data_IF_839424752939
#
_entry.id   IF_839424752939
#
_cell.length_a   1.000
_cell.length_b   1.000
_cell.length_c   1.000
_cell.angle_alpha   90.00
_cell.angle_beta   90.00
_cell.angle_gamma   90.00
#
_symmetry.space_group_name_H-M   'P 1'
#
loop_
_entity.id
_entity.type
_entity.pdbx_description
1 polymer ?
#
# COMPACT_ATOMS: atom_id res chain seq x y z
N UNK A 1 -47.16 25.35 -30.50
CA UNK A 1 -47.51 25.59 -29.19
C UNK A 1 -46.44 24.51 -28.62
N UNK A 2 -45.54 24.15 -27.81
CA UNK A 2 -45.07 23.25 -27.38
C UNK A 2 -44.00 23.52 -26.00
N UNK A 3 -45.14 22.85 -24.90
CA UNK A 3 -44.59 23.01 -23.78
C UNK A 3 -43.66 22.36 -22.97
N UNK A 4 -42.34 22.94 -23.25
CA UNK A 4 -40.77 22.20 -22.23
C UNK A 4 -41.64 22.48 -21.16
N UNK A 5 -41.19 21.23 -20.19
CA UNK A 5 -41.61 20.93 -19.30
C UNK A 5 -40.46 21.34 -18.09
N UNK A 6 -40.15 22.11 -16.85
CA UNK A 6 -39.40 22.26 -15.91
C UNK A 6 -38.70 20.81 -15.38
N UNK A 7 -37.63 20.51 -16.04
CA UNK A 7 -36.85 19.80 -14.97
C UNK A 7 -36.72 20.35 -13.53
N UNK A 8 -37.45 19.66 -12.34
CA UNK A 8 -37.34 20.83 -11.21
C UNK A 8 -36.26 20.86 -10.34
N UNK A 9 -35.93 22.12 -10.43
CA UNK A 9 -34.15 22.33 -9.23
C UNK A 9 -34.14 21.06 -8.39
N UNK A 10 -34.98 21.00 -7.74
CA UNK A 10 -35.50 19.63 -6.83
C UNK A 10 -34.72 18.02 -7.21
N UNK A 11 -34.28 17.86 -8.85
CA UNK A 11 -33.83 16.89 -9.10
C UNK A 11 -31.90 16.77 -8.73
N UNK A 12 -31.91 18.10 -9.32
CA UNK A 12 -30.33 18.37 -9.20
C UNK A 12 -29.79 18.70 -7.63
N UNK A 13 -30.48 19.53 -6.83
CA UNK A 13 -30.39 19.39 -5.29
C UNK A 13 -29.96 18.02 -4.57
N UNK A 14 -30.70 17.47 -5.38
CA UNK A 14 -31.30 16.04 -4.59
C UNK A 14 -29.63 14.93 -4.90
N UNK A 15 -29.02 15.22 -6.26
CA UNK A 15 -27.93 14.49 -6.10
C UNK A 15 -26.94 15.42 -5.89
N UNK A 16 -26.64 16.84 -5.54
CA UNK A 16 -25.49 17.41 -5.06
C UNK A 16 -26.02 16.49 -3.41
N UNK A 17 -27.36 16.63 -2.95
CA UNK A 17 -27.03 16.20 -1.45
C UNK A 17 -26.73 14.79 -1.47
N UNK A 18 -27.09 13.77 -2.64
CA UNK A 18 -26.10 12.84 -1.93
C UNK A 18 -24.86 12.40 -2.39
N UNK A 19 -24.21 13.78 -2.87
CA UNK A 19 -22.98 13.48 -2.72
C UNK A 19 -21.76 13.87 -1.45
N UNK A 20 -22.92 14.26 -0.31
CA UNK A 20 -22.13 14.60 0.68
C UNK A 20 -22.09 13.27 1.92
N UNK A 21 -22.74 12.32 1.56
CA UNK A 21 -22.59 11.43 2.15
C UNK A 21 -22.59 10.32 1.76
N UNK A 22 -21.25 10.05 1.08
CA UNK A 22 -20.23 8.45 0.60
C UNK A 22 -19.42 8.37 2.08
N UNK A 23 -20.00 7.01 2.97
CA UNK A 23 -18.61 6.83 3.47
C UNK A 23 -17.75 6.31 2.57
N UNK A 24 -16.36 6.90 3.17
CA UNK A 24 -15.35 6.46 2.57
C UNK A 24 -15.42 4.72 2.76
N UNK A 25 -15.61 4.53 1.23
CA UNK A 25 -15.27 2.67 0.93
C UNK A 25 -13.78 2.93 1.64
N UNK A 26 -13.09 2.35 2.61
CA UNK A 26 -12.03 1.68 2.65
C UNK A 26 -11.65 0.66 1.97
N UNK A 27 -11.44 0.42 0.70
CA UNK A 27 -11.25 -0.95 0.27
C UNK A 27 -10.06 -1.60 0.71
N UNK A 28 -9.95 -2.53 1.48
CA UNK A 28 -8.75 -3.22 1.76
C UNK A 28 -7.78 -3.76 0.30
N UNK A 29 -7.09 -3.34 0.80
CA UNK A 29 -5.95 -3.81 -0.46
C UNK A 29 -5.51 -5.29 -0.19
N UNK A 30 -5.09 -5.33 -1.39
CA UNK A 30 -4.80 -7.10 -1.68
C UNK A 30 -3.46 -7.48 -0.70
N UNK A 31 -2.29 -6.22 -0.89
CA UNK A 31 -1.47 -6.54 -0.45
C UNK A 31 -1.10 -5.15 0.66
N UNK A 32 -0.37 -5.15 1.56
CA UNK A 32 -0.48 -3.63 2.64
C UNK A 32 0.95 -4.26 3.39
N UNK A 33 1.51 -2.88 3.56
CA UNK A 33 2.72 -3.24 5.22
C UNK A 33 1.96 -1.76 6.29
N UNK A 34 2.40 -2.40 7.32
CA UNK A 34 2.56 -1.65 8.32
C UNK A 34 3.13 -1.97 9.41
N UNK A 35 3.97 -0.61 9.88
CA UNK A 35 5.38 -0.58 10.95
C UNK A 35 4.70 -0.65 12.53
N UNK A 36 4.70 -1.63 13.20
CA UNK A 36 3.94 -1.20 14.56
C UNK A 36 4.71 0.01 15.19
N UNK A 37 3.76 0.77 15.80
CA UNK A 37 3.77 1.98 16.51
C UNK A 37 4.94 2.84 15.40
N UNK A 38 4.75 2.84 14.41
CA UNK A 38 4.97 3.93 13.33
C UNK A 38 3.91 4.98 13.43
N UNK A 39 3.84 6.30 12.87
CA UNK A 39 3.04 7.14 12.61
C UNK A 39 3.08 7.49 11.12
N UNK A 40 1.90 7.44 10.64
CA UNK A 40 1.52 7.94 9.10
C UNK A 40 1.87 9.10 8.48
N UNK A 41 2.62 9.16 7.75
CA UNK A 41 2.97 10.84 7.23
C UNK A 41 2.01 11.13 6.13
N UNK A 42 1.04 11.55 6.50
CA UNK A 42 0.18 11.87 4.84
C UNK A 42 0.55 12.69 3.62
N UNK A 43 1.92 13.20 4.14
CA UNK A 43 2.60 13.76 3.20
C UNK A 43 3.28 12.98 1.91
N UNK A 44 4.00 11.88 2.40
CA UNK A 44 4.56 10.93 1.60
C UNK A 44 3.29 9.34 1.66
N UNK A 45 2.51 9.30 2.65
CA UNK A 45 1.77 8.20 2.51
C UNK A 45 2.07 6.74 2.60
N UNK A 46 3.10 7.04 3.70
CA UNK A 46 3.62 5.85 4.39
C UNK A 46 3.63 6.02 5.96
N UNK A 47 4.05 4.39 6.05
CA UNK A 47 3.99 4.62 7.91
C UNK A 47 5.44 4.79 8.12
N UNK A 48 6.12 5.76 9.25
CA UNK A 48 7.58 6.04 9.36
C UNK A 48 7.59 5.31 10.97
N UNK A 49 8.93 4.44 11.59
CA UNK A 49 9.12 4.12 12.32
C UNK A 49 10.36 5.22 12.55
N UNK A 50 10.73 5.56 13.66
CA UNK A 50 12.00 6.32 13.82
C UNK A 50 12.67 5.35 14.48
N UNK A 51 12.61 3.96 15.40
CA UNK A 51 13.11 3.28 15.81
C UNK A 51 13.80 2.37 13.83
N UNK A 52 15.29 1.66 15.13
CA UNK A 52 16.04 0.81 13.75
C UNK A 52 15.45 -0.55 14.56
N UNK A 53 14.80 -0.97 15.18
CA UNK A 53 14.32 -2.12 15.44
C UNK A 53 12.90 -2.19 15.68
N UNK A 54 11.66 -2.21 14.96
CA UNK A 54 10.35 -2.62 15.11
C UNK A 54 9.91 -4.09 14.56
N UNK A 55 8.54 -3.89 14.82
CA UNK A 55 7.62 -4.84 13.64
C UNK A 55 6.83 -4.86 12.62
N UNK A 56 7.47 -5.07 11.24
CA UNK A 56 7.04 -5.20 10.19
C UNK A 56 5.93 -6.14 10.02
N UNK A 57 4.87 -5.82 9.86
CA UNK A 57 3.72 -6.70 9.11
C UNK A 57 3.47 -6.31 7.68
N UNK A 58 2.84 -7.66 6.91
CA UNK A 58 3.00 -8.03 5.58
C UNK A 58 1.22 -8.91 5.19
N UNK A 59 0.71 -8.06 4.94
CA UNK A 59 -1.02 -8.32 5.07
C UNK A 59 -1.08 -8.99 4.11
N UNK A 60 -2.22 -10.00 3.46
CA UNK A 60 -1.92 -10.12 2.67
C UNK A 60 -3.68 -10.42 2.92
N UNK A 61 -4.84 -9.65 2.01
CA UNK A 61 -6.03 -9.90 2.04
C UNK A 61 -6.95 -10.95 0.73
N UNK A 62 -6.66 -12.20 1.37
CA UNK A 62 -6.64 -13.45 0.72
C UNK A 62 -8.02 -14.04 0.92
N UNK A 63 -8.51 -13.95 1.59
CA UNK A 63 -9.77 -13.58 2.08
C UNK A 63 -11.11 -13.46 0.76
N UNK A 64 -10.67 -12.23 0.64
CA UNK A 64 -11.49 -11.46 -0.40
C UNK A 64 -10.70 -11.06 -1.92
N UNK A 65 -9.71 -11.51 -1.73
CA UNK A 65 -8.80 -11.10 -2.99
C UNK A 65 -8.37 -12.21 -4.01
N UNK A 66 -8.36 -13.89 -3.06
CA UNK A 66 -7.42 -14.87 -3.57
C UNK A 66 -6.35 -14.48 -2.98
N UNK A 67 -5.42 -16.45 -3.04
CA UNK A 67 -4.26 -16.25 -2.87
C UNK A 67 -2.96 -15.74 -3.28
N UNK A 68 -2.26 -15.11 -2.72
CA UNK A 68 -1.02 -14.52 -3.22
C UNK A 68 0.63 -15.21 -2.92
N UNK A 69 1.07 -15.77 -4.18
CA UNK A 69 2.29 -16.33 -3.91
C UNK A 69 3.53 -15.52 -4.76
N UNK A 70 4.87 -16.08 -4.23
CA UNK A 70 5.90 -15.75 -4.43
C UNK A 70 6.28 -14.62 -3.51
N UNK A 71 5.61 -14.13 -2.49
CA UNK A 71 5.71 -12.80 -2.11
C UNK A 71 7.00 -12.21 -1.87
N UNK A 72 7.73 -11.60 -1.84
CA UNK A 72 8.86 -10.40 -2.05
C UNK A 72 8.50 -9.13 -1.34
N UNK A 73 9.54 -8.96 -0.28
CA UNK A 73 9.87 -7.77 1.03
C UNK A 73 11.17 -6.88 -0.25
N UNK A 74 11.08 -6.07 -0.48
CA UNK A 74 12.17 -5.12 -1.18
C UNK A 74 12.29 -3.79 -0.02
N UNK A 75 13.73 -3.64 0.48
CA UNK A 75 14.01 -2.99 1.06
C UNK A 75 14.85 -2.13 0.51
N UNK A 76 14.59 -0.69 0.12
CA UNK A 76 15.59 0.28 -0.58
C UNK A 76 16.31 1.40 0.50
N UNK A 77 17.80 1.47 0.10
CA UNK A 77 18.49 1.89 0.93
C UNK A 77 19.32 2.44 0.09
N UNK A 78 20.06 3.80 0.41
CA UNK A 78 20.46 4.85 -0.06
C UNK A 78 22.55 3.94 -0.62
N UNK A 79 22.47 4.08 -2.02
CA UNK A 79 23.39 3.81 -2.48
C UNK A 79 24.81 4.08 -2.10
N UNK A 80 25.13 4.90 -1.49
CA UNK A 80 26.33 5.48 -0.86
C UNK A 80 26.75 4.96 0.76
N UNK A 81 25.34 4.63 1.50
CA UNK A 81 25.74 3.97 2.51
C UNK A 81 26.05 2.42 2.71
N UNK A 82 26.54 1.94 3.77
CA UNK A 82 26.52 0.64 4.48
C UNK A 82 26.51 0.24 5.41
N UNK A 83 25.43 -1.01 5.08
CA UNK A 83 24.73 -1.02 6.32
C UNK A 83 24.04 -2.86 6.37
N UNK A 84 23.19 -3.28 6.90
CA UNK A 84 22.15 -4.10 6.83
C UNK A 84 20.98 -4.43 7.66
N UNK A 85 20.10 -4.84 6.97
CA UNK A 85 18.92 -5.44 7.65
C UNK A 85 18.67 -7.01 7.77
N UNK A 86 18.48 -6.73 9.29
CA UNK A 86 17.48 -8.79 9.58
C UNK A 86 16.42 -8.39 9.47
N UNK A 87 15.87 -9.56 9.04
CA UNK A 87 14.72 -9.88 9.29
C UNK A 87 14.39 -11.28 9.96
N UNK A 88 13.26 -11.38 11.25
CA UNK A 88 12.82 -12.58 11.71
C UNK A 88 11.74 -12.58 12.34
N UNK A 89 11.33 -14.03 11.77
CA UNK A 89 9.52 -14.16 12.06
C UNK A 89 9.47 -13.89 13.28
N UNK A 90 8.13 -13.40 13.76
CA UNK A 90 7.30 -13.06 14.76
C UNK A 90 6.21 -12.84 14.82
N UNK A 91 5.51 -12.45 16.20
CA UNK A 91 3.91 -12.61 16.09
C UNK A 91 3.78 -11.09 16.85
N UNK A 92 2.29 -10.74 16.19
CA UNK A 92 1.93 -9.33 16.89
C UNK A 92 1.51 -9.86 18.33
N UNK A 93 0.90 -8.57 18.94
CA UNK A 93 -0.06 -8.83 20.41
C UNK A 93 -1.21 -7.58 20.45
N UNK A 94 -0.68 -6.66 19.17
CA UNK A 94 -1.65 -5.89 18.78
C UNK A 94 -3.27 -6.34 18.44
N UNK A 95 -3.72 -7.82 18.28
CA UNK A 95 -5.01 -8.14 17.80
C UNK A 95 -4.67 -9.77 18.31
N UNK A 96 -5.64 -10.53 18.02
CA UNK A 96 -5.64 -11.94 18.16
C UNK A 96 -5.09 -12.45 16.72
N UNK A 97 -4.38 -12.71 16.42
CA UNK A 97 -3.29 -12.87 14.91
C UNK A 97 -3.09 -14.90 15.32
N UNK A 98 -3.41 -15.72 14.50
CA UNK A 98 -2.52 -17.10 14.47
C UNK A 98 -1.89 -17.44 13.68
N UNK A 99 -1.83 -16.36 12.49
CA UNK A 99 -0.59 -16.68 11.21
C UNK A 99 0.93 -16.72 11.93
N UNK A 100 1.93 -17.75 11.73
CA UNK A 100 2.96 -17.90 12.03
C UNK A 100 3.97 -17.76 11.00
N UNK A 101 4.70 -16.77 10.48
CA UNK A 101 5.54 -16.78 9.61
C UNK A 101 6.59 -17.44 9.50
N UNK A 102 6.45 -18.30 8.09
CA UNK A 102 7.70 -18.96 7.90
C UNK A 102 9.14 -17.49 7.58
N UNK A 103 10.62 -18.54 8.00
CA UNK A 103 11.70 -17.72 7.72
C UNK A 103 11.77 -16.72 6.24
N UNK A 104 12.12 -15.64 6.77
CA UNK A 104 12.33 -14.94 5.28
C UNK A 104 13.41 -15.61 4.42
N UNK A 105 13.86 -16.13 3.38
CA UNK A 105 14.28 -16.36 2.65
C UNK A 105 15.43 -14.91 1.55
N UNK A 106 16.59 -14.77 1.99
CA UNK A 106 17.54 -13.77 1.83
C UNK A 106 17.92 -13.99 0.12
N UNK A 107 17.33 -12.89 -0.78
CA UNK A 107 17.43 -13.15 -2.02
C UNK A 107 18.95 -12.22 -2.60
N UNK A 108 19.40 -11.16 -2.04
CA UNK A 108 20.85 -10.41 -1.93
C UNK A 108 20.20 -8.82 -1.85
N UNK A 109 21.29 -7.93 -1.99
CA UNK A 109 21.74 -6.76 -2.81
C UNK A 109 21.47 -6.52 -3.82
N UNK A 110 20.70 -5.53 -4.18
CA UNK A 110 20.89 -5.21 -5.75
C UNK A 110 22.14 -4.43 -6.50
N UNK A 111 22.18 -4.27 -7.59
CA UNK A 111 22.93 -2.90 -8.12
C UNK A 111 22.03 -1.61 -7.63
N UNK A 112 23.13 -0.68 -7.78
CA UNK A 112 23.00 0.84 -7.85
C UNK A 112 21.90 1.18 -8.37
N UNK A 113 20.71 2.01 -8.62
CA UNK A 113 19.79 1.99 -10.16
C UNK A 113 18.68 0.99 -10.20
N UNK A 114 19.06 -0.32 -9.21
CA UNK A 114 18.01 -1.42 -9.88
C UNK A 114 16.28 -0.91 -9.16
N UNK A 115 15.83 -1.46 -9.93
CA UNK A 115 14.06 -1.87 -9.58
C UNK A 115 13.96 -3.03 -9.16
N UNK A 116 13.33 -3.48 -8.36
CA UNK A 116 12.55 -5.12 -7.99
C UNK A 116 11.90 -5.21 -8.98
N UNK A 117 12.32 -6.66 -9.60
CA UNK A 117 11.39 -7.08 -11.09
C UNK A 117 10.20 -8.10 -10.41
N UNK A 118 8.84 -8.14 -11.04
CA UNK A 118 7.90 -8.72 -10.69
C UNK A 118 7.95 -10.65 -11.09
N UNK A 119 6.90 -11.05 -10.73
CA UNK A 119 7.07 -12.54 -11.23
C UNK A 119 7.45 -12.69 -12.69
N UNK A 120 6.50 -11.54 -13.70
CA UNK A 120 6.62 -11.61 -15.38
C UNK A 120 7.68 -11.28 -15.88
N UNK A 121 8.86 -10.48 -15.04
CA UNK A 121 10.25 -9.90 -15.54
C UNK A 121 9.62 -8.04 -15.76
N UNK A 122 8.51 -7.84 -15.06
CA UNK A 122 8.03 -6.72 -15.37
C UNK A 122 8.92 -5.53 -13.78
N UNK A 123 9.08 -4.64 -14.31
CA UNK A 123 9.84 -3.81 -13.14
C UNK A 123 8.45 -3.55 -12.15
N UNK A 124 8.74 -3.75 -11.03
CA UNK A 124 8.19 -2.75 -9.87
C UNK A 124 7.20 -1.30 -10.49
N UNK A 125 6.35 -1.16 -10.12
CA UNK A 125 6.34 0.37 -10.55
C UNK A 125 7.08 1.55 -9.76
N UNK A 126 7.50 2.80 -10.44
CA UNK A 126 8.03 3.77 -9.90
C UNK A 126 7.22 4.38 -8.88
N UNK A 127 7.67 4.95 -7.25
CA UNK A 127 6.85 6.14 -7.11
C UNK A 127 7.87 7.08 -6.07
N UNK A 128 8.99 6.99 -6.43
CA UNK A 128 10.52 8.14 -6.31
C UNK A 128 11.31 6.98 -5.46
N UNK A 129 11.37 6.01 -5.21
CA UNK A 129 11.77 5.36 -4.05
C UNK A 129 13.18 4.39 -4.92
N UNK A 130 12.74 3.88 -6.10
CA UNK A 130 13.89 3.31 -6.97
C UNK A 130 14.39 4.30 -8.15
N UNK A 131 15.59 4.07 -8.19
CA UNK A 131 16.40 5.18 -8.98
C UNK A 131 18.00 4.81 -8.90
N UNK A 132 18.89 5.34 -9.75
CA UNK A 132 20.14 6.19 -9.20
C UNK A 132 20.40 6.31 -7.86
N UNK A 133 21.38 6.05 -7.47
CA UNK A 133 21.69 6.49 -6.22
C UNK A 133 20.58 5.58 -4.98
N UNK A 134 19.84 4.60 -5.05
CA UNK A 134 19.32 3.75 -4.61
C UNK A 134 19.54 1.93 -4.79
N UNK A 135 19.89 1.60 -3.79
CA UNK A 135 19.44 0.00 -4.13
C UNK A 135 18.65 -0.45 -3.27
N UNK A 136 18.34 -1.98 -3.23
CA UNK A 136 17.30 -3.02 -2.41
C UNK A 136 17.77 -3.98 -1.76
N UNK A 137 17.59 -4.16 -0.44
CA UNK A 137 17.93 -5.43 -0.34
C UNK A 137 16.56 -6.31 -0.25
N UNK A 138 16.60 -7.61 -0.97
CA UNK A 138 15.04 -8.64 -1.26
C UNK A 138 15.29 -9.70 -0.23
N UNK A 139 13.83 -9.90 0.18
CA UNK A 139 13.63 -11.70 0.89
C UNK A 139 12.47 -12.29 -0.24
N UNK A 140 12.64 -13.43 -0.27
CA UNK A 140 11.21 -14.10 -0.41
C UNK A 140 10.48 -14.27 0.89
N UNK A 141 9.34 -14.09 1.02
CA UNK A 141 8.27 -14.39 2.39
C UNK A 141 7.65 -15.58 2.13
N UNK A 142 7.41 -16.16 0.94
CA UNK A 142 7.01 -17.37 0.90
C UNK A 142 5.02 -16.54 0.68
N UNK A 143 4.29 -17.91 0.06
CA UNK A 143 2.93 -17.99 0.11
C UNK A 143 2.24 -17.64 0.62
N UNK A 144 1.09 -16.34 0.63
CA UNK A 144 -0.08 -16.21 1.52
C UNK A 144 -1.31 -16.87 0.99
N UNK A 145 -1.54 -18.24 1.80
CA UNK A 145 -3.02 -18.91 1.70
C UNK A 145 -3.78 -19.41 2.55
N UNK A 146 -3.67 -18.11 4.11
CA UNK A 146 -4.59 -18.60 5.09
C UNK A 146 -5.83 -17.24 5.18
N UNK A 147 -6.71 -17.59 5.67
CA UNK A 147 -7.85 -16.71 6.01
C UNK A 147 -8.12 -16.60 7.41
N UNK A 148 -6.97 -16.70 8.36
CA UNK A 148 -7.21 -16.81 9.70
C UNK A 148 -6.95 -15.79 10.40
N UNK A 149 -6.53 -14.50 9.94
CA UNK A 149 -5.86 -13.42 10.58
C UNK A 149 -7.50 -12.17 9.75
N UNK A 150 -7.72 -11.25 10.98
CA UNK A 150 -8.62 -10.07 10.44
C UNK A 150 -7.68 -9.20 10.10
N UNK A 151 -8.31 -8.86 8.84
CA UNK A 151 -7.53 -7.69 7.93
C UNK A 151 -8.34 -6.05 8.16
N UNK A 152 -7.46 -5.31 8.23
CA UNK A 152 -8.38 -4.05 8.04
C UNK A 152 -7.48 -2.95 6.79
N UNK A 153 -7.73 -2.04 6.32
CA UNK A 153 -7.01 -1.03 6.26
C UNK A 153 -6.31 -0.29 7.02
N UNK A 154 -5.05 -0.04 6.64
CA UNK A 154 -4.19 0.34 7.08
C UNK A 154 -3.49 1.68 6.01
N UNK A 155 -4.19 2.52 5.55
CA UNK A 155 -4.17 3.97 4.73
C UNK A 155 -3.66 5.12 5.48
N UNK A 156 -3.47 4.67 7.11
CA UNK A 156 -2.93 6.27 7.81
C UNK A 156 -4.38 7.07 8.16
N UNK A 157 -5.57 6.35 8.52
CA UNK A 157 -6.59 7.57 8.27
C UNK A 157 -6.44 8.06 10.12
N UNK A 158 -5.94 7.99 10.76
CA UNK A 158 -5.54 9.04 11.85
C UNK A 158 -4.42 7.84 13.00
N UNK A 159 -4.83 6.24 12.66
CA UNK A 159 -4.37 5.00 13.98
C UNK A 159 -4.22 3.77 13.42
N UNK A 160 -3.91 3.17 14.15
CA UNK A 160 -4.19 1.38 14.00
C UNK A 160 -5.59 1.44 13.62
N UNK A 161 -5.80 0.31 13.03
CA UNK A 161 -7.94 0.55 12.29
C UNK A 161 -7.91 -0.38 13.29
N UNK A 162 -9.87 0.34 13.59
CA UNK A 162 -10.28 -0.41 14.25
C UNK A 162 -11.53 -1.37 14.20
N UNK A 163 -11.38 -1.51 12.80
CA UNK A 163 -11.97 -2.45 12.23
C UNK A 163 -11.45 -3.22 11.11
N UNK A 164 -11.65 -4.49 11.24
CA UNK A 164 -11.25 -5.78 10.36
C UNK A 164 -12.50 -6.14 9.50
N UNK A 165 -12.83 -5.71 8.15
CA UNK A 165 -13.93 -6.14 7.67
C UNK A 165 -13.40 -7.84 6.84
N UNK A 166 -12.44 -7.64 6.82
CA UNK A 166 -12.36 -9.10 5.69
C UNK A 166 -11.17 -10.14 6.43
N UNK A 167 -10.62 -11.16 5.95
CA UNK A 167 -9.92 -12.26 6.64
C UNK A 167 -8.84 -12.20 5.71
N UNK A 168 -7.47 -12.63 6.14
CA UNK A 168 -6.57 -13.14 5.40
C UNK A 168 -5.51 -13.30 6.43
N UNK A 169 -4.22 -13.07 5.78
CA UNK A 169 -2.90 -13.74 6.52
C UNK A 169 -2.33 -12.40 6.92
N UNK A 170 -1.40 -12.37 8.17
CA UNK A 170 -0.81 -11.56 8.81
C UNK A 170 1.15 -11.96 9.06
N UNK A 171 2.15 -11.87 7.90
CA UNK A 171 2.99 -12.11 8.06
C UNK A 171 3.96 -10.93 9.24
N UNK A 172 4.61 -11.38 10.48
CA UNK A 172 5.26 -10.05 11.64
C UNK A 172 6.37 -10.62 11.38
N UNK A 173 7.40 -9.53 11.06
CA UNK A 173 8.84 -9.88 11.19
C UNK A 173 9.59 -8.66 11.93
N UNK A 174 10.34 -9.07 12.91
CA UNK A 174 11.02 -8.00 13.62
C UNK A 174 12.41 -7.82 13.01
N UNK A 175 12.39 -5.98 12.04
CA UNK A 175 13.43 -5.49 11.49
C UNK A 175 14.26 -5.19 12.13
N UNK A 176 15.61 -5.28 12.30
CA UNK A 176 16.79 -4.58 12.66
C UNK A 176 17.52 -4.30 11.27
N UNK A 177 17.79 -2.52 12.02
CA UNK A 177 18.26 -1.71 10.32
C UNK A 177 19.52 -1.33 11.83
N UNK A 178 20.55 -1.27 10.38
CA UNK A 178 22.30 -0.79 11.23
C UNK A 178 22.98 -0.47 9.97
N UNK A 179 23.50 0.78 10.20
CA UNK A 179 23.95 1.82 8.87
C UNK A 179 23.41 2.07 8.01
N UNK A 180 22.21 1.79 7.72
CA UNK A 180 21.47 3.05 6.97
C UNK A 180 20.60 3.68 7.48
N UNK A 181 20.79 5.05 6.86
CA UNK A 181 19.67 5.86 7.74
C UNK A 181 18.12 6.48 6.97
N UNK A 182 17.85 5.66 6.04
CA UNK A 182 16.35 5.32 5.91
C UNK A 182 16.62 4.05 5.32
N UNK A 183 15.43 3.20 5.70
CA UNK A 183 14.98 2.53 4.61
C UNK A 183 13.47 2.76 4.24
N UNK A 184 13.48 2.10 2.81
CA UNK A 184 11.94 2.10 2.50
C UNK A 184 11.57 0.66 2.43
N UNK A 185 10.23 0.32 2.54
CA UNK A 185 9.99 -0.91 2.12
C UNK A 185 8.79 -0.70 1.24
N UNK A 186 8.64 -2.32 0.00
CA UNK A 186 7.80 -2.53 -0.95
C UNK A 186 7.57 -3.66 -0.63
N UNK A 187 6.28 -4.27 -0.62
CA UNK A 187 5.79 -5.94 -0.99
C UNK A 187 5.08 -5.75 -2.32
N UNK A 188 5.61 -6.89 -3.05
CA UNK A 188 4.83 -7.44 -4.57
C UNK A 188 4.84 -8.90 -4.38
N UNK A 189 4.36 -9.40 -5.65
CA UNK A 189 4.30 -10.61 -6.18
C UNK A 189 3.06 -10.66 -7.16
N UNK A 190 2.44 -11.60 -7.25
CA UNK A 190 1.19 -11.95 -7.54
C UNK A 190 0.16 -12.85 -7.05
N UNK A 191 -1.30 -12.55 -7.59
CA UNK A 191 -2.56 -13.31 -7.24
C UNK A 191 -2.93 -14.64 -8.18
N UNK A 192 -3.00 -15.56 -7.72
CA UNK A 192 -3.32 -16.46 -8.16
C UNK A 192 -5.00 -17.20 -8.00
N UNK A 193 -6.12 -16.97 -8.15
CA UNK A 193 -7.59 -17.11 -7.74
C UNK A 193 -8.49 -17.39 -9.17
N UNK A 194 -9.02 -18.44 -9.27
CA UNK A 194 -10.02 -18.55 -10.18
C UNK A 194 -9.59 -18.23 -11.31
N UNK A 195 -9.99 -17.22 -12.48
CA UNK A 195 -9.51 -17.13 -13.97
C UNK A 195 -8.53 -15.12 -13.01
N UNK A 196 -8.23 -15.33 -12.19
CA UNK A 196 -7.39 -14.14 -11.70
C UNK A 196 -6.48 -14.08 -12.19
N UNK A 197 -4.95 -13.77 -12.91
CA UNK A 197 -4.15 -13.57 -12.20
C UNK A 197 -3.54 -12.46 -12.61
N UNK A 198 -2.97 -12.12 -12.14
CA UNK A 198 -2.00 -10.23 -11.86
C UNK A 198 -1.18 -10.32 -11.01
N UNK A 199 -0.01 -9.86 -11.33
CA UNK A 199 0.81 -9.41 -10.74
C UNK A 199 0.89 -7.60 -10.19
N UNK A 200 0.99 -7.78 -8.49
CA UNK A 200 0.26 -6.65 -7.98
C UNK A 200 1.43 -6.24 -7.11
N UNK A 201 1.34 -5.40 -6.25
CA UNK A 201 2.11 -4.45 -5.11
C UNK A 201 1.06 -4.03 -4.26
N UNK A 202 1.66 -3.57 -2.96
CA UNK A 202 1.26 -2.99 -2.18
C UNK A 202 0.61 -1.40 -2.69
N UNK A 203 -0.45 -0.79 -2.30
CA UNK A 203 -0.18 0.51 -2.82
C UNK A 203 0.48 1.24 -2.01
N UNK A 204 1.24 2.55 -2.42
CA UNK A 204 1.97 2.88 -2.26
C UNK A 204 1.53 4.02 -0.93
N UNK A 205 0.43 4.28 -0.71
CA UNK A 205 -0.53 4.79 0.89
C UNK A 205 -0.48 4.03 2.03
N UNK A 206 0.59 2.97 1.67
CA UNK A 206 0.37 1.25 2.50
C UNK A 206 1.85 1.16 2.19
N UNK A 207 2.64 1.36 2.31
CA UNK A 207 4.01 0.72 2.24
C UNK A 207 4.98 1.11 3.72
N UNK A 208 6.01 0.91 4.58
CA UNK A 208 6.56 1.21 5.43
C UNK A 208 7.80 1.72 5.75
N UNK A 209 8.61 2.93 6.16
CA UNK A 209 9.73 3.59 6.12
C UNK A 209 9.82 3.07 7.71
N UNK A 210 11.27 2.36 7.55
CA UNK A 210 12.41 2.44 8.63
C UNK A 210 13.24 3.22 9.17
N UNK A 211 14.12 3.31 10.07
CA UNK A 211 15.47 4.25 10.47
C UNK A 211 15.87 5.93 10.17
N UNK A 212 14.82 6.28 9.77
CA UNK A 212 14.63 7.66 9.68
C UNK A 212 14.63 8.34 10.92
N UNK A 213 15.19 9.66 10.91
CA UNK A 213 15.13 10.94 11.55
C UNK A 213 13.61 11.12 11.14
N UNK A 214 12.80 11.58 12.10
CA UNK A 214 11.05 12.26 11.58
C UNK A 214 11.58 13.70 11.53
N UNK A 215 12.75 14.55 11.63
CA UNK A 215 12.97 15.70 10.84
C UNK A 215 13.47 15.47 9.03
N UNK A 216 13.92 14.22 8.31
CA UNK A 216 14.37 14.46 7.05
C UNK A 216 12.78 15.38 6.66
N UNK A 217 12.79 15.61 5.26
CA UNK A 217 11.97 16.34 4.48
C UNK A 217 11.38 15.47 3.62
N UNK A 218 10.07 14.94 3.84
CA UNK A 218 9.47 14.33 3.23
C UNK A 218 9.90 14.27 1.38
N UNK A 219 9.91 13.11 1.12
CA UNK A 219 9.75 12.87 -0.85
C UNK A 219 8.89 13.10 -0.94
N UNK A 220 8.60 14.24 -1.55
CA UNK A 220 6.71 14.70 -1.82
C UNK A 220 6.34 13.60 -3.15
N UNK A 221 5.11 12.66 -2.65
CA UNK A 221 5.04 11.83 -3.68
C UNK A 221 3.71 12.46 -4.31
N UNK A 222 3.65 12.44 -5.80
CA UNK A 222 2.66 13.03 -6.45
C UNK A 222 1.63 12.43 -6.00
N UNK A 223 0.52 13.17 -5.66
CA UNK A 223 -0.85 12.69 -5.55
C UNK A 223 -1.32 11.95 -7.18
N UNK A 224 -2.08 10.52 -6.31
CA UNK A 224 -3.04 9.77 -7.41
C UNK A 224 -3.59 10.78 -7.88
N UNK A 225 -3.54 10.19 -9.79
CA UNK A 225 -4.08 11.74 -10.65
C UNK A 225 -5.98 11.38 -10.56
N UNK A 226 -6.27 10.60 -9.16
CA UNK A 226 -7.72 10.53 -9.49
C UNK A 226 -8.50 11.66 -8.95
N UNK A 227 -8.25 12.74 -8.60
CA UNK A 227 -8.07 14.14 -8.53
C UNK A 227 -8.50 14.75 -10.07
N UNK A 228 -7.95 15.01 -10.67
CA UNK A 228 -7.54 15.14 -11.91
C UNK A 228 -8.76 13.97 -13.13
N UNK A 229 -8.96 13.05 -12.97
CA UNK A 229 -9.95 11.76 -13.39
C UNK A 229 -11.08 12.53 -12.52
N UNK A 230 -11.54 12.44 -11.69
CA UNK A 230 -12.81 13.40 -10.84
C UNK A 230 -13.32 14.95 -11.69
N UNK A 231 -12.26 15.66 -11.90
CA UNK A 231 -12.39 16.79 -12.37
C UNK A 231 -13.01 16.41 -13.80
N UNK A 232 -12.55 16.30 -14.60
CA UNK A 232 -12.50 15.25 -15.80
C UNK A 232 -13.72 15.00 -15.80
N UNK A 233 -14.03 13.82 -15.19
CA UNK A 233 -15.65 13.30 -14.96
C UNK A 233 -16.33 14.21 -14.67
N UNK A 234 -16.29 15.60 -14.20
CA UNK A 234 -17.36 16.13 -13.59
C UNK A 234 -17.80 17.62 -14.96
N UNK A 235 -16.41 17.59 -15.91
CA UNK A 235 -16.33 18.78 -16.74
C UNK A 235 -17.29 17.53 -18.06
N UNK A 236 -17.13 16.26 -17.96
CA UNK A 236 -17.81 15.78 -19.69
C UNK A 236 -19.07 15.27 -19.07
N UNK A 237 -19.54 15.30 -17.97
CA UNK A 237 -20.80 15.19 -17.55
C UNK A 237 -21.23 16.30 -17.77
N UNK A 238 -20.70 17.67 -17.44
CA UNK A 238 -21.29 19.38 -17.84
C UNK A 238 -21.38 19.49 -19.50
N UNK A 239 -20.35 19.32 -20.25
CA UNK A 239 -20.32 18.99 -21.80
C UNK A 239 -21.96 18.30 -22.14
N UNK A 240 -21.82 16.88 -21.42
CA UNK A 240 -23.17 16.10 -22.18
C UNK A 240 -24.46 17.12 -22.26
N UNK A 241 -24.19 17.29 -21.24
CA UNK A 241 -25.88 18.13 -20.75
C UNK A 241 -25.90 19.47 -21.55
N UNK A 242 -25.14 20.31 -21.76
CA UNK A 242 -24.70 21.19 -22.88
C UNK A 242 -25.58 21.03 -24.24
N UNK A 243 -25.66 19.44 -24.74
CA UNK A 243 -25.30 19.19 -25.97
C UNK A 243 -26.97 18.49 -26.47
N UNK A 244 -27.41 18.11 -25.21
CA UNK A 244 -29.08 17.77 -25.21
C UNK A 244 -29.94 19.45 -24.84
N UNK A 245 -29.94 20.72 -24.98
CA UNK A 245 -30.51 21.31 -25.03
C UNK A 245 -30.67 22.04 -26.71
#
# INVERSE_FOLDING_TARGET
>A
MKKFRNLSMSAVAMAISSLYVMPSAFAVPTLQLYAEGATYDTTTETWVSSSNSFKLWVLGDVGAKGSVFDVKLAAAVNSSETGSIALTSTTTTLLTDPSTPGAPTYNGLSADGARPVLGDGSLLPTHGIYGAGTRFEEWSIGDFTLTDSPIGDFNGASAFPTTFPDLGQINVYNVTITGYTNVHFDVYDHIVGGRDFRYINAPFSHDAQGGGDPTDPPVVIPEPTTLALLALGLLGFGAIRRQQK
#
